data_IF_636006321744
#
_entry.id   IF_636006321744
#
_cell.length_a   1.000
_cell.length_b   1.000
_cell.length_c   1.000
_cell.angle_alpha   90.00
_cell.angle_beta   90.00
_cell.angle_gamma   90.00
#
_symmetry.space_group_name_H-M   'P 1'
#
loop_
_entity.id
_entity.type
_entity.pdbx_description
1 polymer ?
#
# COMPACT_ATOMS: atom_id res chain seq x y z
N UNK A 1 7.96 -15.20 -10.83
CA UNK A 1 6.21 -14.54 -10.64
C UNK A 1 5.89 -14.38 -9.57
N UNK A 2 4.99 -13.15 -10.16
CA UNK A 2 4.46 -12.55 -8.42
C UNK A 2 3.06 -13.19 -8.06
N UNK A 3 2.63 -13.35 -7.33
CA UNK A 3 1.74 -13.66 -6.69
C UNK A 3 0.76 -12.71 -5.87
N UNK A 4 -0.22 -12.49 -6.23
CA UNK A 4 -1.37 -11.15 -5.35
C UNK A 4 -2.33 -11.79 -4.38
N UNK A 5 -2.20 -11.51 -3.04
CA UNK A 5 -3.39 -11.78 -2.30
C UNK A 5 -3.92 -10.43 -1.87
N UNK A 6 -5.40 -10.35 -1.30
CA UNK A 6 -5.92 -8.88 -0.62
C UNK A 6 -7.11 -9.80 0.06
N UNK A 7 -7.32 -8.58 1.23
CA UNK A 7 -8.14 -8.88 2.15
C UNK A 7 -8.66 -7.02 2.20
N UNK A 8 -9.96 -7.24 2.97
CA UNK A 8 -10.37 -6.20 3.74
C UNK A 8 -10.82 -6.30 5.22
N UNK A 9 -10.78 -5.40 6.14
CA UNK A 9 -11.23 -5.51 7.81
C UNK A 9 -11.95 -4.73 7.76
N UNK A 10 -12.83 -4.28 9.08
CA UNK A 10 -13.63 -3.23 9.15
C UNK A 10 -13.42 -3.29 10.94
N UNK A 11 -12.22 -3.05 11.43
CA UNK A 11 -11.94 -3.22 12.48
C UNK A 11 -11.73 -2.02 12.87
N UNK A 12 -12.17 -1.31 14.57
CA UNK A 12 -11.52 -0.10 14.56
C UNK A 12 -10.07 -0.05 15.71
N UNK A 13 -10.04 -0.95 15.98
CA UNK A 13 -7.99 -0.99 16.73
C UNK A 13 -7.46 -1.33 15.32
N UNK A 14 -6.34 -0.35 15.27
CA UNK A 14 -5.55 -0.40 13.81
C UNK A 14 -4.77 -1.51 13.86
N UNK A 15 -4.14 -1.87 15.36
CA UNK A 15 -3.22 -3.04 14.89
C UNK A 15 -4.20 -4.32 14.58
N UNK A 16 -5.09 -4.69 15.22
CA UNK A 16 -5.59 -5.76 15.26
C UNK A 16 -6.34 -5.48 13.51
N UNK A 17 -6.45 -3.91 12.94
CA UNK A 17 -7.09 -4.27 11.96
C UNK A 17 -6.46 -4.89 10.66
N UNK A 18 -5.54 -4.46 10.75
CA UNK A 18 -3.73 -5.35 10.37
C UNK A 18 -3.75 -6.76 10.35
N UNK A 19 -3.48 -6.85 11.86
CA UNK A 19 -3.33 -8.56 11.82
C UNK A 19 -4.59 -9.17 11.24
N UNK A 20 -5.71 -8.83 11.24
CA UNK A 20 -6.38 -9.74 10.62
C UNK A 20 -6.47 -9.45 9.11
N UNK A 21 -6.26 -8.15 8.47
CA UNK A 21 -5.80 -8.41 6.74
C UNK A 21 -4.96 -9.45 6.46
N UNK A 22 -3.44 -9.50 7.21
CA UNK A 22 -2.48 -10.00 7.02
C UNK A 22 -3.02 -11.72 6.78
N UNK A 23 -3.76 -12.02 8.29
CA UNK A 23 -4.12 -13.60 8.26
C UNK A 23 -5.52 -13.85 7.32
N UNK A 24 -6.35 -12.58 7.00
CA UNK A 24 -7.28 -13.54 6.09
C UNK A 24 -6.51 -13.29 4.95
N UNK A 25 -5.36 -12.87 4.55
CA UNK A 25 -4.87 -12.87 2.78
C UNK A 25 -3.89 -13.81 2.94
N UNK A 26 -2.77 -13.93 4.21
CA UNK A 26 -2.16 -14.92 3.66
C UNK A 26 -1.49 -16.40 4.71
N UNK A 27 -3.03 -16.13 5.75
CA UNK A 27 -2.67 -17.21 6.50
C UNK A 27 -1.32 -17.15 7.64
N UNK A 28 -0.75 -18.03 7.89
CA UNK A 28 0.30 -18.26 8.72
C UNK A 28 1.80 -18.20 8.01
N UNK A 29 1.78 -17.45 6.81
CA UNK A 29 2.43 -17.20 5.45
C UNK A 29 3.06 -15.63 5.33
N UNK A 30 2.75 -15.29 6.59
CA UNK A 30 2.86 -13.99 6.49
C UNK A 30 4.95 -12.89 5.92
N UNK A 31 5.34 -13.86 6.33
CA UNK A 31 6.54 -13.65 6.78
C UNK A 31 7.61 -13.78 5.46
N UNK A 32 6.75 -13.92 4.68
CA UNK A 32 7.52 -14.63 3.08
C UNK A 32 7.26 -13.06 2.04
N UNK A 33 6.09 -12.66 2.33
CA UNK A 33 5.64 -11.53 1.76
C UNK A 33 6.53 -10.17 1.33
N UNK A 34 6.96 -10.11 0.07
CA UNK A 34 7.56 -9.14 -0.21
C UNK A 34 7.54 -7.51 -0.61
N UNK A 35 6.19 -7.36 -0.81
CA UNK A 35 5.12 -6.32 -0.66
C UNK A 35 3.88 -6.26 -0.03
N UNK A 36 3.79 -5.25 0.77
CA UNK A 36 2.25 -4.82 1.29
C UNK A 36 1.75 -3.45 0.94
N UNK A 37 0.83 -3.55 0.52
CA UNK A 37 0.19 -2.54 0.11
C UNK A 37 -1.08 -2.25 1.30
N UNK A 38 -1.08 -1.08 1.86
CA UNK A 38 -2.44 -0.74 2.85
C UNK A 38 -2.89 0.52 2.68
N UNK A 39 -4.68 0.51 2.32
CA UNK A 39 -5.66 1.02 2.22
C UNK A 39 -5.96 1.63 3.61
N UNK A 40 -6.29 2.67 3.98
CA UNK A 40 -7.10 2.52 5.69
C UNK A 40 -7.74 4.16 5.89
N UNK A 41 -8.60 3.94 6.33
CA UNK A 41 -9.67 4.96 6.48
C UNK A 41 -9.51 6.19 7.13
N UNK A 42 -9.44 7.16 7.45
CA UNK A 42 -8.80 8.22 8.19
C UNK A 42 -8.88 8.02 9.56
N UNK A 43 -9.93 7.22 9.85
CA UNK A 43 -10.27 6.67 11.86
C UNK A 43 -9.05 5.97 12.00
N UNK A 44 -8.14 5.17 11.37
CA UNK A 44 -6.91 4.54 11.71
C UNK A 44 -5.51 5.35 12.05
N UNK A 45 -4.92 4.85 13.05
CA UNK A 45 -3.50 5.20 12.88
C UNK A 45 -2.63 5.20 12.15
N UNK A 46 -1.85 6.11 11.15
CA UNK A 46 -1.15 5.24 10.48
C UNK A 46 0.60 5.23 10.90
N UNK A 47 1.31 5.45 11.98
CA UNK A 47 2.21 5.07 12.11
C UNK A 47 1.92 3.26 13.15
N UNK A 48 0.98 3.42 14.15
CA UNK A 48 0.72 2.06 14.42
C UNK A 48 0.52 0.96 13.11
N UNK A 49 -0.03 1.46 11.93
CA UNK A 49 -0.38 0.56 10.99
C UNK A 49 0.73 -0.17 10.17
N UNK A 50 1.88 1.12 10.13
CA UNK A 50 3.02 0.72 9.37
C UNK A 50 4.13 -0.12 10.03
N UNK A 51 3.54 0.19 11.75
CA UNK A 51 4.50 -0.38 12.78
C UNK A 51 3.81 -1.82 12.64
N UNK A 52 2.94 -2.32 12.87
CA UNK A 52 2.72 -3.41 12.68
C UNK A 52 2.42 -4.49 11.97
N UNK A 53 2.31 -3.59 10.87
CA UNK A 53 2.92 -4.45 9.30
C UNK A 53 4.18 -5.00 9.34
N UNK A 54 5.19 -4.03 10.04
CA UNK A 54 6.24 -4.39 9.80
C UNK A 54 6.65 -5.40 10.67
N UNK A 55 6.18 -5.13 12.05
CA UNK A 55 6.31 -6.77 13.56
C UNK A 55 6.08 -7.85 12.40
N UNK A 56 4.75 -8.40 11.98
CA UNK A 56 4.45 -8.92 11.20
C UNK A 56 5.46 -9.76 10.40
N UNK A 57 5.70 -8.93 9.35
CA UNK A 57 6.67 -8.96 7.63
C UNK A 57 7.86 -8.01 7.66
N UNK A 58 8.93 -8.27 8.64
CA UNK A 58 9.85 -7.53 8.72
C UNK A 58 10.64 -7.48 7.20
N UNK A 59 10.65 -8.30 6.46
CA UNK A 59 11.43 -8.16 5.45
C UNK A 59 10.71 -7.76 4.11
N UNK A 60 9.28 -7.47 4.04
CA UNK A 60 8.37 -6.71 3.62
C UNK A 60 8.79 -5.73 3.19
N UNK A 61 8.45 -4.94 2.02
CA UNK A 61 8.66 -3.35 1.47
C UNK A 61 6.69 -2.80 1.81
N UNK A 62 6.84 -2.18 2.80
CA UNK A 62 5.54 -1.46 2.72
C UNK A 62 5.14 0.23 2.43
N UNK A 63 3.88 -0.18 1.50
CA UNK A 63 3.17 1.47 1.37
C UNK A 63 2.19 1.52 1.51
N UNK A 64 1.45 2.52 2.42
CA UNK A 64 0.40 2.51 3.08
C UNK A 64 -0.31 4.41 2.24
N UNK A 65 -1.39 4.54 2.57
CA UNK A 65 -2.34 5.39 2.11
C UNK A 65 -3.58 5.39 2.51
N UNK A 66 -3.68 6.96 3.08
CA UNK A 66 -5.40 7.14 3.45
C UNK A 66 -6.02 6.94 2.23
N UNK A 67 -7.41 6.88 2.76
CA UNK A 67 -8.26 6.43 1.34
C UNK A 67 -9.45 7.06 2.32
N UNK A 68 -11.05 7.41 1.61
CA UNK A 68 -12.58 7.97 2.05
C UNK A 68 -13.21 6.67 2.13
N UNK A 69 -12.59 5.69 1.48
CA UNK A 69 -13.61 4.26 1.37
C UNK A 69 -12.43 3.26 0.76
N UNK A 70 -12.97 1.92 0.77
CA UNK A 70 -12.10 0.55 0.64
C UNK A 70 -13.18 -0.23 -0.42
N UNK A 71 -12.53 -0.96 -1.46
CA UNK A 71 -13.14 -2.16 -2.22
C UNK A 71 -12.98 -3.14 -1.95
N UNK A 72 -13.15 -4.02 -0.91
CA UNK A 72 -12.39 -5.36 -0.76
C UNK A 72 -13.65 -6.36 -1.21
N UNK A 73 -13.13 -7.33 -0.60
CA UNK A 73 -13.39 -8.74 -1.44
C UNK A 73 -15.35 -8.58 -0.95
N UNK A 74 -15.49 -7.93 0.16
CA UNK A 74 -16.67 -8.16 0.63
C UNK A 74 -18.13 -6.65 0.20
N UNK A 75 -17.31 -5.69 -0.99
CA UNK A 75 -18.03 -4.70 -1.53
C UNK A 75 -17.29 -3.51 -1.08
N UNK A 76 -18.27 -2.98 -1.66
CA UNK A 76 -17.47 -1.10 -1.26
C UNK A 76 -17.89 -0.52 0.33
N UNK A 77 -16.79 -0.13 0.76
CA UNK A 77 -17.51 0.54 2.27
C UNK A 77 -16.63 1.85 2.97
N UNK A 78 -17.25 2.80 3.30
CA UNK A 78 -17.17 4.35 3.63
C UNK A 78 -16.88 4.61 5.10
N UNK A 79 -16.93 3.08 5.51
CA UNK A 79 -16.20 3.78 7.61
C UNK A 79 -15.14 3.92 7.53
N UNK A 80 -14.94 4.79 8.59
CA UNK A 80 -14.22 5.69 9.33
C UNK A 80 -12.89 4.18 9.89
N UNK A 81 -13.30 2.58 9.70
CA UNK A 81 -13.07 1.69 10.54
C UNK A 81 -12.28 0.81 9.67
N UNK A 82 -12.70 0.86 8.20
CA UNK A 82 -12.07 0.04 7.08
C UNK A 82 -10.37 0.23 6.61
N UNK A 83 -10.36 -1.02 6.69
CA UNK A 83 -8.75 -0.96 5.84
C UNK A 83 -8.62 -1.92 5.04
N UNK A 84 -8.00 -1.88 3.92
CA UNK A 84 -7.71 -3.00 2.97
C UNK A 84 -6.12 -3.02 2.39
N UNK A 85 -5.74 -4.41 2.57
CA UNK A 85 -4.71 -5.04 2.57
C UNK A 85 -4.35 -5.44 0.58
N UNK A 86 -3.78 -5.41 -0.07
CA UNK A 86 -2.87 -6.18 -0.95
C UNK A 86 -1.02 -6.36 -0.33
N UNK A 87 -0.92 -7.59 -0.60
CA UNK A 87 -0.04 -8.41 -0.43
C UNK A 87 0.57 -8.95 -1.65
N UNK A 88 1.95 -9.01 -2.07
CA UNK A 88 2.44 -9.42 -2.85
C UNK A 88 3.72 -10.70 -2.64
N UNK A 89 4.02 -11.73 -3.32
CA UNK A 89 5.17 -12.67 -3.22
C UNK A 89 5.82 -12.44 -4.79
N UNK A 90 7.14 -12.31 -4.88
CA UNK A 90 8.19 -12.23 -5.53
C UNK A 90 8.49 -10.69 -5.98
N UNK A 91 9.74 -11.28 -6.74
CA UNK A 91 10.77 -10.42 -6.49
C UNK A 91 10.69 -9.15 -7.97
N UNK A 92 9.75 -9.64 -9.01
CA UNK A 92 9.97 -8.72 -10.09
C UNK A 92 9.07 -7.79 -10.10
N UNK A 93 9.24 -6.65 -9.44
CA UNK A 93 8.59 -5.38 -9.27
C UNK A 93 9.66 -4.07 -8.89
N UNK A 94 9.46 -3.18 -9.28
CA UNK A 94 10.13 -1.80 -8.87
C UNK A 94 8.89 -1.42 -7.97
N UNK A 95 9.61 -0.45 -7.11
CA UNK A 95 8.57 0.49 -6.11
C UNK A 95 10.25 1.85 -5.88
N UNK A 96 8.95 3.03 -6.21
CA UNK A 96 9.63 4.33 -5.92
C UNK A 96 8.38 5.17 -5.41
N UNK A 97 9.24 6.00 -4.68
CA UNK A 97 8.48 6.84 -3.99
C UNK A 97 9.08 8.51 -3.74
N UNK A 98 8.64 9.59 -3.97
CA UNK A 98 9.17 10.63 -4.29
C UNK A 98 7.80 11.46 -3.15
N UNK A 99 8.07 12.70 -2.35
CA UNK A 99 8.09 13.70 -1.76
C UNK A 99 8.01 15.23 -1.96
N UNK A 100 7.50 16.41 -1.43
CA UNK A 100 7.74 17.01 -2.01
C UNK A 100 7.00 17.28 -3.39
N UNK A 101 6.14 17.25 -3.80
CA UNK A 101 5.37 17.14 -5.27
C UNK A 101 4.74 18.40 -5.15
N UNK A 102 4.76 19.50 -6.13
CA UNK A 102 4.25 21.15 -6.42
C UNK A 102 3.74 20.72 -7.67
N UNK A 103 2.96 21.47 -7.87
CA UNK A 103 3.00 22.01 -9.42
C UNK A 103 4.14 22.26 -10.04
N UNK A 104 5.00 23.12 -9.62
CA UNK A 104 6.19 23.54 -10.33
C UNK A 104 7.41 22.51 -10.81
N UNK A 105 7.18 20.98 -9.73
CA UNK A 105 8.13 20.52 -10.01
C UNK A 105 7.89 19.04 -10.25
N UNK A 106 6.28 18.74 -10.06
CA UNK A 106 5.76 17.19 -10.65
C UNK A 106 6.06 16.64 -12.17
N UNK A 107 6.16 17.30 -12.92
CA UNK A 107 6.90 16.73 -13.69
C UNK A 107 8.48 16.37 -13.90
N UNK A 108 9.42 17.42 -12.93
CA UNK A 108 10.59 16.57 -12.78
C UNK A 108 10.56 15.53 -11.52
N UNK A 109 10.02 15.72 -10.78
CA UNK A 109 9.76 14.21 -9.84
C UNK A 109 9.48 13.26 -10.11
N UNK A 110 8.25 13.45 -11.11
CA UNK A 110 7.66 12.64 -11.91
C UNK A 110 8.50 11.56 -13.11
N UNK A 111 9.33 12.28 -13.47
CA UNK A 111 10.25 11.60 -14.39
C UNK A 111 11.60 11.05 -13.97
N UNK A 112 11.70 11.41 -12.73
CA UNK A 112 12.94 11.07 -11.50
C UNK A 112 12.03 9.04 -11.33
N UNK A 113 11.28 9.43 -10.68
CA UNK A 113 10.39 8.18 -9.83
C UNK A 113 10.47 7.00 -10.83
N UNK A 114 9.56 7.76 -12.31
CA UNK A 114 9.70 6.49 -13.78
C UNK A 114 11.01 6.00 -14.11
N UNK A 115 12.11 6.79 -14.32
CA UNK A 115 13.04 6.20 -14.02
C UNK A 115 13.82 5.62 -13.79
N UNK A 116 13.85 5.58 -12.21
CA UNK A 116 13.95 4.69 -11.31
C UNK A 116 13.04 3.58 -11.17
N UNK A 117 11.91 3.49 -11.27
CA UNK A 117 11.03 2.49 -11.62
C UNK A 117 12.04 1.40 -12.89
N UNK A 118 12.15 1.80 -14.12
CA UNK A 118 12.71 1.55 -15.48
C UNK A 118 13.91 1.02 -14.90
N UNK A 119 14.53 1.20 -13.97
CA UNK A 119 15.92 0.61 -14.03
C UNK A 119 15.97 -0.71 -13.01
N UNK A 120 14.57 -0.13 -11.74
CA UNK A 120 14.25 -1.70 -11.22
C UNK A 120 13.69 -2.90 -11.54
N UNK A 121 13.04 -2.45 -12.73
CA UNK A 121 11.91 -3.40 -13.43
C UNK A 121 11.66 -3.14 -14.85
N UNK A 122 12.84 -3.08 -15.75
CA UNK A 122 12.74 -3.05 -17.03
C UNK A 122 11.96 -3.48 -18.06
N UNK A 123 11.33 -4.69 -17.62
CA UNK A 123 10.31 -5.83 -17.95
C UNK A 123 8.87 -5.44 -18.07
N UNK A 124 8.73 -4.18 -17.20
CA UNK A 124 7.39 -3.44 -16.55
C UNK A 124 6.62 -3.36 -17.58
N UNK A 125 5.08 -3.93 -17.52
CA UNK A 125 4.22 -3.73 -18.28
C UNK A 125 2.91 -3.33 -17.56
N UNK A 126 3.60 -2.92 -16.47
CA UNK A 126 2.01 -2.53 -15.58
C UNK A 126 2.38 -1.38 -14.37
N UNK A 127 2.26 -0.35 -14.39
CA UNK A 127 2.47 0.62 -13.06
C UNK A 127 1.04 0.83 -12.15
N UNK A 128 1.13 1.05 -11.10
CA UNK A 128 0.55 1.28 -9.90
C UNK A 128 0.52 2.92 -9.53
N UNK A 129 0.15 3.61 -9.38
CA UNK A 129 0.46 5.02 -9.25
C UNK A 129 -0.47 4.93 -8.19
N UNK A 130 -0.48 5.70 -6.75
CA UNK A 130 -0.62 6.19 -5.76
C UNK A 130 -0.35 7.69 -5.72
N UNK A 131 -1.33 8.94 -6.00
CA UNK A 131 -0.99 10.11 -5.24
C UNK A 131 -1.98 10.15 -4.49
N UNK A 132 -1.13 11.72 -3.78
CA UNK A 132 -2.16 12.89 -3.11
C UNK A 132 -3.10 13.10 -3.78
N UNK A 133 -4.01 13.14 -3.23
CA UNK A 133 -5.05 13.68 -3.84
C UNK A 133 -5.72 15.34 -3.42
N UNK A 134 -4.87 15.67 -1.90
CA UNK A 134 -4.66 17.13 -1.37
C UNK A 134 -4.42 18.02 -1.68
N UNK A 135 -3.04 17.88 -2.33
CA UNK A 135 -2.01 18.91 -3.04
C UNK A 135 -2.52 18.97 -4.09
N UNK A 136 -3.96 19.55 -5.28
CA UNK A 136 -4.05 19.99 -5.77
C UNK A 136 -3.69 21.24 -6.38
N UNK A 137 -2.37 21.75 -6.44
CA UNK A 137 -2.25 23.18 -6.60
C UNK A 137 -2.86 23.55 -8.05
N UNK A 138 -4.28 24.44 -7.71
CA UNK A 138 -5.04 24.47 -8.36
C UNK A 138 -4.23 26.19 -9.24
#
# INVERSE_FOLDING_TARGET
MLHFYSSSARVVNTRRAVTECMEIALGENYQDVDLIVLHASIGHNFKEMVEQAKEMAPNARIVAASCCGVVGREGVSESMKDMALMAVKGKEFGLASVNEIYGSNSYEKSLEMAKSLKEQAPATNMVYFLASGIDIDN
#
